data_IF_855218051664
#
_entry.id   IF_855218051664
#
_cell.length_a   1.000
_cell.length_b   1.000
_cell.length_c   1.000
_cell.angle_alpha   90.00
_cell.angle_beta   90.00
_cell.angle_gamma   90.00
#
_symmetry.space_group_name_H-M   'P 1'
#
loop_
_entity.id
_entity.type
_entity.pdbx_description
1 polymer ?
#
# COMPACT_ATOMS: atom_id res chain seq x y z
N UNK A 1 4.46 -36.13 8.70
CA UNK A 1 3.66 -35.30 10.24
C UNK A 1 3.62 -33.75 9.40
N UNK A 2 2.67 -33.42 8.87
CA UNK A 2 2.80 -32.14 8.40
C UNK A 2 2.78 -31.05 9.72
N UNK A 3 3.88 -30.21 9.65
CA UNK A 3 3.68 -29.27 10.83
C UNK A 3 2.69 -28.10 10.19
N UNK A 4 1.56 -28.23 11.47
CA UNK A 4 0.25 -26.96 10.67
C UNK A 4 1.60 -25.72 11.01
N UNK A 5 2.18 -24.82 10.21
CA UNK A 5 2.19 -23.55 11.21
C UNK A 5 1.23 -23.16 10.96
N UNK A 6 0.93 -22.16 12.20
CA UNK A 6 -0.39 -21.45 12.18
C UNK A 6 -0.16 -20.12 11.40
N UNK A 7 -1.33 -19.90 10.99
CA UNK A 7 -1.03 -18.55 9.48
C UNK A 7 -0.95 -17.31 10.54
N UNK A 8 0.33 -16.48 9.60
CA UNK A 8 0.19 -15.03 10.84
C UNK A 8 -1.13 -14.37 10.65
N UNK A 9 -0.72 -14.08 11.90
CA UNK A 9 -2.06 -12.63 12.14
C UNK A 9 -2.10 -11.95 11.28
N UNK A 10 -3.51 -11.58 11.17
CA UNK A 10 -3.95 -10.51 9.89
C UNK A 10 -3.64 -9.32 10.38
N UNK A 11 -2.93 -8.51 9.63
CA UNK A 11 -2.71 -7.51 9.86
C UNK A 11 -4.15 -6.24 10.57
N UNK A 12 -4.32 -5.96 11.49
CA UNK A 12 -5.08 -4.98 12.36
C UNK A 12 -4.71 -3.85 11.82
N UNK A 13 -5.37 -2.82 11.78
CA UNK A 13 -5.54 -1.44 12.03
C UNK A 13 -5.72 -0.98 13.71
N UNK A 14 -5.03 -0.59 13.82
CA UNK A 14 -5.28 0.46 15.50
C UNK A 14 -6.64 0.66 15.37
N UNK A 15 -7.62 0.00 16.84
CA UNK A 15 -9.28 0.68 16.39
C UNK A 15 -9.41 1.94 17.19
N UNK A 16 -8.44 2.50 17.46
CA UNK A 16 -8.51 3.80 18.55
C UNK A 16 -7.72 5.22 17.26
N UNK A 17 -7.33 4.76 16.06
CA UNK A 17 -7.20 5.92 15.38
C UNK A 17 -8.34 6.36 14.76
N UNK A 18 -8.64 7.59 14.49
CA UNK A 18 -9.35 8.17 13.51
C UNK A 18 -9.31 7.86 12.37
N UNK A 19 -10.37 7.73 11.76
CA UNK A 19 -10.83 7.23 10.18
C UNK A 19 -9.53 8.61 9.32
N UNK A 20 -9.55 9.68 9.91
CA UNK A 20 -8.40 10.75 9.12
C UNK A 20 -7.02 10.08 9.19
N UNK A 21 -6.74 9.61 10.49
CA UNK A 21 -4.98 8.91 10.68
C UNK A 21 -4.99 7.77 10.56
N UNK A 22 -6.00 7.05 10.35
CA UNK A 22 -6.01 5.57 9.39
C UNK A 22 -5.73 5.83 7.89
N UNK A 23 -6.35 7.10 7.42
CA UNK A 23 -5.93 7.12 5.83
C UNK A 23 -4.64 7.72 5.66
N UNK A 24 -4.21 8.66 6.27
CA UNK A 24 -2.61 9.34 6.81
C UNK A 24 -2.07 7.69 6.78
N UNK A 25 -2.03 7.07 7.08
CA UNK A 25 -1.45 5.67 7.61
C UNK A 25 -1.10 5.07 6.29
N UNK A 26 -2.50 5.03 5.60
CA UNK A 26 -2.80 4.40 4.05
C UNK A 26 -1.96 4.54 3.38
N UNK A 27 -2.05 6.30 3.01
CA UNK A 27 -1.23 6.66 2.12
C UNK A 27 0.05 6.73 2.54
N UNK A 28 0.71 6.22 3.54
CA UNK A 28 2.33 6.33 3.90
C UNK A 28 2.48 4.99 3.13
N UNK A 29 2.03 4.08 3.71
CA UNK A 29 1.83 2.64 3.29
C UNK A 29 1.77 2.58 2.02
N UNK A 30 0.90 3.22 1.33
CA UNK A 30 0.76 3.10 -0.44
C UNK A 30 2.09 3.55 -0.99
N UNK A 31 2.45 5.10 -0.28
CA UNK A 31 4.02 5.56 -0.72
C UNK A 31 5.01 4.59 -0.84
N UNK A 32 5.49 4.17 0.40
CA UNK A 32 6.47 2.89 0.37
C UNK A 32 6.02 1.33 -0.14
N UNK A 33 4.79 1.31 -0.17
CA UNK A 33 4.78 0.18 -1.47
C UNK A 33 5.09 0.26 -2.83
N UNK A 34 4.96 1.46 -3.41
CA UNK A 34 5.48 2.33 -4.46
C UNK A 34 7.03 2.84 -4.95
N UNK A 35 7.58 3.15 -3.51
CA UNK A 35 8.91 3.04 -3.79
C UNK A 35 9.89 1.73 -3.59
N UNK A 36 9.56 0.84 -3.00
CA UNK A 36 9.38 -1.08 -3.07
C UNK A 36 9.47 -1.02 -4.19
N UNK A 37 8.60 -1.00 -4.62
CA UNK A 37 8.51 -1.65 -5.96
C UNK A 37 9.03 -0.82 -7.32
N UNK A 38 9.32 0.27 -6.84
CA UNK A 38 10.32 1.37 -7.78
C UNK A 38 11.87 0.71 -8.11
N UNK A 39 12.37 0.70 -6.73
CA UNK A 39 13.64 -0.28 -6.38
C UNK A 39 13.85 -1.21 -6.52
N UNK A 40 12.60 -2.39 -6.05
CA UNK A 40 12.57 -3.72 -6.81
C UNK A 40 12.48 -3.75 -8.66
N UNK A 41 11.84 -3.11 -9.17
CA UNK A 41 11.87 -2.79 -10.89
C UNK A 41 13.02 -2.55 -11.23
N UNK A 42 13.96 -1.83 -10.69
CA UNK A 42 15.21 -1.73 -11.59
C UNK A 42 16.51 -3.03 -11.41
N UNK A 43 16.20 -3.64 -10.86
CA UNK A 43 16.66 -4.63 -10.70
C UNK A 43 16.36 -5.72 -12.04
N UNK A 44 14.79 -5.19 -12.19
CA UNK A 44 14.05 -6.19 -13.34
C UNK A 44 14.08 -6.07 -14.96
N UNK A 45 14.10 -6.92 -15.67
CA UNK A 45 13.56 -6.90 -16.75
C UNK A 45 12.23 -7.57 -17.89
N UNK A 46 12.18 -7.10 -18.88
CA UNK A 46 11.03 -7.62 -19.42
C UNK A 46 9.38 -7.68 -18.96
N UNK A 47 9.26 -9.27 -18.87
CA UNK A 47 7.76 -8.99 -18.24
C UNK A 47 7.62 -8.89 -16.46
N UNK A 48 8.63 -9.41 -15.88
CA UNK A 48 8.92 -8.96 -14.59
C UNK A 48 8.62 -7.41 -14.57
N UNK A 49 9.95 -6.51 -14.85
CA UNK A 49 9.89 -5.29 -15.08
C UNK A 49 8.44 -4.48 -15.42
N UNK A 50 7.62 -5.32 -16.70
CA UNK A 50 6.20 -4.71 -17.22
C UNK A 50 5.16 -4.81 -15.74
N UNK A 51 5.10 -6.26 -15.24
CA UNK A 51 4.44 -6.66 -14.00
C UNK A 51 4.65 -5.27 -12.79
N UNK A 52 5.98 -4.88 -12.35
CA UNK A 52 6.12 -4.66 -11.30
C UNK A 52 5.55 -3.33 -11.37
N UNK A 53 5.82 -2.37 -12.51
CA UNK A 53 5.40 -0.65 -13.36
C UNK A 53 3.77 -1.10 -13.03
N UNK A 54 3.08 -2.02 -13.77
CA UNK A 54 1.73 -2.19 -13.47
C UNK A 54 1.47 -2.14 -12.08
N UNK A 55 2.25 -3.14 -10.91
CA UNK A 55 1.27 -3.06 -9.72
C UNK A 55 2.12 -1.72 -9.19
N UNK A 56 2.60 -0.63 -9.81
CA UNK A 56 3.18 0.74 -9.12
C UNK A 56 2.05 1.36 -9.69
N UNK A 57 1.61 1.34 -10.89
CA UNK A 57 0.22 2.65 -11.59
C UNK A 57 -0.41 1.66 -10.53
N UNK A 58 -1.11 0.71 -10.09
CA UNK A 58 -2.65 0.02 -9.25
C UNK A 58 -2.19 1.04 -8.02
N UNK A 59 -1.14 1.08 -7.49
CA UNK A 59 -0.72 1.57 -5.66
C UNK A 59 -0.75 2.97 -6.00
N UNK A 60 -0.28 3.49 -6.95
CA UNK A 60 -0.12 4.77 -7.29
C UNK A 60 -1.95 5.56 -7.11
N UNK A 61 -2.49 5.19 -7.88
CA UNK A 61 -3.88 5.42 -8.16
C UNK A 61 -4.80 4.86 -6.74
N UNK A 62 -4.14 4.15 -5.96
CA UNK A 62 -5.07 3.79 -4.60
C UNK A 62 -4.80 5.22 -3.93
N UNK A 63 -2.86 5.27 -3.42
CA UNK A 63 -3.12 6.32 -3.02
C UNK A 63 -3.56 7.46 -3.39
N UNK A 64 -3.97 7.90 -4.51
CA UNK A 64 -4.40 8.84 -5.31
C UNK A 64 -6.03 9.44 -4.47
N UNK A 65 -6.58 8.09 -4.59
CA UNK A 65 -7.71 7.85 -4.36
C UNK A 65 -7.88 8.05 -2.62
N UNK A 66 -7.07 7.62 -2.09
CA UNK A 66 -7.03 7.90 -0.45
C UNK A 66 -6.73 9.65 0.00
N UNK A 67 -5.64 10.09 -0.94
CA UNK A 67 -4.84 11.26 -0.47
C UNK A 67 -6.37 12.58 -0.75
N UNK A 68 -7.43 12.04 -2.14
CA UNK A 68 -8.54 12.84 -2.51
C UNK A 68 -9.57 12.82 -0.83
N UNK A 69 -9.61 11.65 -0.43
CA UNK A 69 -10.57 11.42 0.40
C UNK A 69 -10.19 12.15 1.64
N UNK A 70 -8.94 12.06 2.00
CA UNK A 70 -8.39 13.03 3.01
C UNK A 70 -8.42 14.33 3.11
N UNK A 71 -8.32 15.00 1.54
CA UNK A 71 -8.03 16.47 0.99
C UNK A 71 -9.91 16.86 1.16
N UNK A 72 -10.76 15.68 1.56
CA UNK A 72 -12.20 16.09 1.88
C UNK A 72 -12.29 16.46 2.69
N UNK A 73 -11.44 15.86 3.85
CA UNK A 73 -12.27 15.74 5.19
C UNK A 73 -11.80 16.86 6.02
N UNK A 74 -10.02 17.58 5.21
CA UNK A 74 -10.04 18.81 5.70
C UNK A 74 -10.64 20.19 5.29
N UNK A 75 -11.59 20.01 4.67
CA UNK A 75 -12.63 20.86 3.78
C UNK A 75 -13.71 21.50 4.75
N UNK A 76 -13.84 20.65 5.84
CA UNK A 76 -15.05 20.59 6.45
C UNK A 76 -15.10 21.11 8.29
#
# INVERSE_FOLDING_TARGET
MLKVVPAPPAFKANPDLSHEDALMHASDLLRCAVTSAYEFSDSMSGAQRDLTLSIMHLTEMAKTMVDLTLDSMATD
#
